data_IF_330996775240
#
_entry.id   IF_330996775240
#
_cell.length_a   1.000
_cell.length_b   1.000
_cell.length_c   1.000
_cell.angle_alpha   90.00
_cell.angle_beta   90.00
_cell.angle_gamma   90.00
#
_symmetry.space_group_name_H-M   'P 1'
#
loop_
_entity.id
_entity.type
_entity.pdbx_description
1 polymer ?
#
# COMPACT_ATOMS: atom_id res chain seq x y z
N UNK A 1 -8.51 -0.68 14.62
CA UNK A 1 -8.42 -0.59 13.08
C UNK A 1 -9.66 0.43 12.33
N UNK A 2 -10.26 0.48 12.64
CA UNK A 2 -11.33 1.34 11.30
C UNK A 2 -10.82 2.39 11.47
N UNK A 3 -10.74 3.46 12.43
CA UNK A 3 -10.77 5.13 11.85
C UNK A 3 -8.93 5.24 11.64
N UNK A 4 -7.86 4.00 11.27
CA UNK A 4 -7.22 4.39 10.60
C UNK A 4 -7.15 3.71 9.31
N UNK A 5 -8.31 2.89 9.00
CA UNK A 5 -8.34 2.61 7.47
C UNK A 5 -8.96 3.68 6.98
N UNK A 6 -10.51 4.03 7.65
CA UNK A 6 -11.22 5.11 7.10
C UNK A 6 -10.10 6.42 7.05
N UNK A 7 -8.94 6.73 7.51
CA UNK A 7 -7.78 7.82 7.11
C UNK A 7 -7.07 7.73 6.23
N UNK A 8 -6.58 6.48 6.13
CA UNK A 8 -5.68 6.08 4.95
C UNK A 8 -6.52 5.75 3.53
N UNK A 9 -8.17 5.40 3.70
CA UNK A 9 -8.59 5.44 2.76
C UNK A 9 -8.99 6.40 2.08
N UNK A 10 -9.44 7.85 2.84
CA UNK A 10 -9.47 9.05 2.83
C UNK A 10 -8.28 9.64 2.21
N UNK A 11 -6.87 9.66 2.35
CA UNK A 11 -5.48 9.97 1.94
C UNK A 11 -5.48 9.01 0.57
N UNK A 12 -5.88 7.77 0.05
CA UNK A 12 -5.63 7.51 -1.48
C UNK A 12 -6.30 7.78 -2.13
N UNK A 13 -8.03 7.66 -1.21
CA UNK A 13 -9.14 8.66 -2.42
C UNK A 13 -8.91 9.56 -2.87
N UNK A 14 -8.06 10.92 -2.04
CA UNK A 14 -8.14 11.93 -2.07
C UNK A 14 -8.77 12.93 -1.60
N UNK A 15 -9.52 12.39 -1.00
CA UNK A 15 -10.74 12.86 -0.11
C UNK A 15 -11.92 12.38 -0.67
N UNK A 16 -12.41 11.99 -1.94
CA UNK A 16 -13.24 11.36 -2.56
C UNK A 16 -14.61 10.61 -1.67
N UNK A 17 -13.79 9.93 -0.73
CA UNK A 17 -14.38 9.34 0.25
C UNK A 17 -14.10 9.79 1.84
N UNK A 18 -14.90 10.29 2.62
CA UNK A 18 -14.89 10.73 4.06
C UNK A 18 -14.21 9.51 5.34
N UNK A 19 -14.53 8.26 4.98
CA UNK A 19 -14.34 7.36 5.54
C UNK A 19 -15.08 5.64 5.22
N UNK A 20 -14.56 4.75 6.32
CA UNK A 20 -15.10 3.81 6.07
C UNK A 20 -16.35 3.12 7.43
N UNK A 21 -17.42 2.38 7.50
CA UNK A 21 -18.42 1.58 8.20
C UNK A 21 -18.34 0.38 8.33
N UNK A 22 -18.42 -0.45 9.00
CA UNK A 22 -19.31 -2.22 9.34
C UNK A 22 -20.22 -1.70 9.25
N UNK A 23 -21.17 -2.77 8.57
CA UNK A 23 -22.70 -2.61 8.66
C UNK A 23 -23.26 -4.31 8.68
N UNK A 24 -23.87 -4.69 9.73
CA UNK A 24 -24.58 -5.84 9.62
C UNK A 24 -24.92 -6.36 8.33
N UNK A 25 -24.39 -7.10 8.27
CA UNK A 25 -25.48 -8.03 6.64
C UNK A 25 -25.94 -9.21 7.07
N UNK A 26 -26.64 -9.80 6.24
CA UNK A 26 -27.72 -11.65 6.49
C UNK A 26 -26.25 -12.34 6.75
N UNK A 27 -24.77 -12.18 5.46
CA UNK A 27 -23.77 -13.47 5.86
C UNK A 27 -22.80 -12.43 6.69
N UNK A 28 -22.68 -11.74 7.69
CA UNK A 28 -22.30 -11.70 8.44
C UNK A 28 -22.15 -9.53 8.45
N UNK A 29 -20.53 -8.76 8.03
CA UNK A 29 -20.00 -7.50 8.37
C UNK A 29 -20.18 -7.27 7.07
N UNK A 30 -20.98 -6.46 6.24
CA UNK A 30 -20.23 -5.43 5.14
C UNK A 30 -19.54 -4.25 5.58
N UNK A 31 -18.31 -3.77 4.01
CA UNK A 31 -18.15 -2.83 4.25
C UNK A 31 -18.33 -1.57 3.46
N UNK A 32 -18.44 -0.37 3.88
CA UNK A 32 -19.11 0.60 3.51
C UNK A 32 -18.10 2.05 3.30
N UNK A 33 -18.28 2.54 2.35
CA UNK A 33 -17.28 3.66 2.06
C UNK A 33 -18.49 5.07 1.67
N UNK A 34 -18.47 5.64 2.67
CA UNK A 34 -18.84 7.11 3.04
C UNK A 34 -18.27 8.00 2.06
N UNK A 35 -19.43 8.56 1.16
CA UNK A 35 -19.08 9.92 0.28
C UNK A 35 -18.48 10.94 0.78
N UNK A 36 -17.33 12.04 0.14
CA UNK A 36 -17.15 13.11 1.00
C UNK A 36 -18.43 14.43 0.63
N UNK A 37 -19.34 13.63 -0.57
CA UNK A 37 -20.48 14.65 -1.29
C UNK A 37 -21.69 14.06 -0.61
N UNK A 38 -21.42 12.97 0.19
CA UNK A 38 -22.86 12.55 0.78
C UNK A 38 -22.86 11.25 0.34
N UNK A 39 -24.06 10.63 1.16
CA UNK A 39 -24.12 9.07 0.40
C UNK A 39 -23.35 7.85 0.52
N UNK A 40 -23.50 6.54 0.60
CA UNK A 40 -22.37 5.61 0.57
C UNK A 40 -22.71 4.62 -0.57
N UNK A 41 -21.40 4.11 -0.64
CA UNK A 41 -21.39 2.62 -1.75
C UNK A 41 -20.78 1.48 -0.56
N UNK A 42 -21.48 0.41 -1.15
CA UNK A 42 -20.77 -0.81 -0.25
C UNK A 42 -19.44 -1.04 -1.41
N UNK A 43 -18.90 -1.99 -0.68
CA UNK A 43 -16.94 -2.48 -1.69
C UNK A 43 -17.29 -3.19 -2.85
N UNK A 44 -18.65 -3.79 -3.00
CA UNK A 44 -19.03 -3.99 -4.50
C UNK A 44 -18.88 -3.32 -5.17
N UNK A 45 -19.65 -1.95 -5.07
CA UNK A 45 -20.43 -0.69 -5.86
C UNK A 45 -19.35 0.23 -6.21
N UNK A 46 -17.76 -0.41 -5.84
CA UNK A 46 -16.82 1.05 -5.89
C UNK A 46 -16.15 -0.07 -7.42
N UNK A 47 -15.21 1.37 -8.08
CA UNK A 47 -14.65 0.84 -9.16
C UNK A 47 -13.60 -0.19 -8.76
N UNK A 48 -12.82 -0.60 -9.52
CA UNK A 48 -12.11 -2.06 -9.37
C UNK A 48 -10.38 -0.93 -8.96
N UNK A 49 -9.84 0.52 -9.59
CA UNK A 49 -9.35 1.71 -8.80
C UNK A 49 -9.35 1.42 -7.13
N UNK A 50 -10.48 2.48 -6.73
CA UNK A 50 -11.05 2.97 -5.57
C UNK A 50 -11.01 1.04 -4.96
N UNK A 51 -11.37 -0.05 -5.13
CA UNK A 51 -10.95 -1.00 -4.35
C UNK A 51 -9.74 -1.49 -4.17
N UNK A 52 -8.88 -0.98 -5.07
CA UNK A 52 -7.39 -1.29 -4.38
C UNK A 52 -7.11 -0.50 -3.31
N UNK A 53 -7.26 0.57 -3.95
CA UNK A 53 -7.26 1.90 -2.33
C UNK A 53 -7.93 1.23 -1.12
N UNK A 54 -9.06 1.09 -1.24
CA UNK A 54 -9.78 0.64 -0.08
C UNK A 54 -8.62 -1.01 1.02
N UNK A 55 -8.28 -1.70 -0.18
CA UNK A 55 -7.26 -2.56 0.03
C UNK A 55 -6.81 -2.34 0.70
N UNK A 56 -5.68 -1.25 0.22
CA UNK A 56 -4.45 -0.69 0.51
C UNK A 56 -4.91 -0.35 2.15
N UNK A 57 -5.75 0.42 1.94
CA UNK A 57 -5.94 1.45 3.88
C UNK A 57 -6.48 -0.06 4.52
N UNK A 58 -6.92 -0.95 4.39
CA UNK A 58 -7.41 -1.91 5.45
C UNK A 58 -5.91 -2.43 5.77
N UNK A 59 -5.08 -2.80 4.66
CA UNK A 59 -3.77 -3.20 5.08
C UNK A 59 -2.44 -2.37 6.17
N UNK A 60 -2.72 -1.91 5.85
CA UNK A 60 -2.02 -0.20 6.11
C UNK A 60 -2.47 0.01 8.08
N UNK A 61 -3.49 -0.16 8.12
CA UNK A 61 -4.51 -0.01 9.46
C UNK A 61 -4.48 -1.62 10.26
N UNK A 62 -3.99 -2.80 9.64
CA UNK A 62 -4.29 -3.87 9.91
C UNK A 62 -2.61 -4.04 10.63
N UNK A 63 -1.50 -3.15 9.73
CA UNK A 63 -0.06 -3.38 9.77
C UNK A 63 0.19 -3.35 11.14
N UNK A 64 -0.07 -1.65 11.47
CA UNK A 64 -0.21 -0.78 12.19
C UNK A 64 -1.02 -1.66 13.93
N UNK A 65 -1.81 -2.08 13.97
CA UNK A 65 -2.58 -2.49 14.34
C UNK A 65 -1.79 -3.95 15.64
N UNK A 66 -1.29 -4.71 14.06
CA UNK A 66 -0.39 -6.19 14.40
C UNK A 66 1.62 -5.22 14.82
N UNK A 67 1.65 -4.28 14.42
CA UNK A 67 2.56 -3.98 15.47
C UNK A 67 2.70 -3.51 16.58
N UNK A 68 1.88 -3.13 16.93
CA UNK A 68 1.42 -2.77 18.43
C UNK A 68 1.28 -4.10 19.23
N UNK A 69 0.93 -5.30 19.07
CA UNK A 69 0.87 -6.40 19.67
C UNK A 69 1.56 -7.22 19.42
N UNK A 70 2.62 -7.28 18.59
CA UNK A 70 3.75 -8.18 18.12
C UNK A 70 5.09 -7.59 17.43
N UNK A 71 6.28 -8.36 17.65
CA UNK A 71 7.28 -7.78 17.16
C UNK A 71 6.83 -7.41 15.33
N UNK A 72 7.35 -6.45 15.12
CA UNK A 72 7.47 -6.24 13.39
C UNK A 72 8.08 -6.77 12.56
N UNK A 73 7.20 -6.92 11.60
CA UNK A 73 7.63 -7.96 10.24
C UNK A 73 8.03 -7.22 9.25
N UNK A 74 8.35 -7.77 8.48
CA UNK A 74 8.47 -6.68 7.14
C UNK A 74 7.17 -6.99 6.66
N UNK A 75 6.60 -5.60 5.93
CA UNK A 75 5.20 -5.35 5.04
C UNK A 75 5.79 -5.41 3.71
N UNK A 76 5.10 -6.56 3.00
CA UNK A 76 5.68 -6.63 1.40
C UNK A 76 4.39 -6.43 0.56
N UNK A 77 4.33 -5.34 0.09
CA UNK A 77 4.01 -4.98 -1.34
C UNK A 77 4.22 -5.61 -2.78
N UNK A 78 3.42 -6.00 -3.66
CA UNK A 78 3.91 -6.65 -5.11
C UNK A 78 2.99 -6.42 -5.58
N UNK A 79 3.85 -5.04 -6.35
CA UNK A 79 2.88 -4.14 -7.59
C UNK A 79 1.35 -3.79 -7.55
N UNK A 80 1.27 -3.64 -6.15
CA UNK A 80 -0.28 -3.43 -5.77
C UNK A 80 -0.49 -1.59 -6.57
N UNK A 81 -0.15 -1.02 -6.93
CA UNK A 81 -0.09 0.41 -7.68
C UNK A 81 0.02 0.00 -9.05
N UNK A 82 0.00 -0.88 -9.64
CA UNK A 82 -0.23 -0.86 -11.17
C UNK A 82 -1.67 -0.12 -11.46
N UNK A 83 -2.71 0.14 -10.96
CA UNK A 83 -3.27 1.00 -11.31
C UNK A 83 -3.66 2.37 -10.94
N UNK A 84 -3.01 2.68 -10.58
CA UNK A 84 -2.71 3.80 -10.00
C UNK A 84 -2.37 4.92 -10.88
N UNK A 85 -3.13 5.83 -10.63
CA UNK A 85 -2.64 6.94 -11.23
C UNK A 85 -0.87 7.87 -10.45
N UNK A 86 -0.14 8.48 -11.09
CA UNK A 86 0.81 9.37 -10.13
C UNK A 86 0.44 10.20 -8.92
N UNK A 87 -0.48 10.31 -8.74
CA UNK A 87 -1.19 11.22 -7.38
C UNK A 87 -1.40 10.10 -6.30
N UNK A 88 -1.91 9.47 -6.39
CA UNK A 88 -2.73 8.14 -6.12
C UNK A 88 -0.88 7.28 -5.39
N UNK A 89 -0.01 6.73 -6.77
CA UNK A 89 1.23 6.81 -6.05
C UNK A 89 1.54 6.98 -4.90
N UNK A 90 2.07 8.30 -5.47
CA UNK A 90 2.51 9.64 -4.07
C UNK A 90 1.90 9.26 -3.01
N UNK A 91 0.53 9.03 -2.55
CA UNK A 91 -0.16 9.36 -1.11
C UNK A 91 -0.31 7.89 -0.50
N UNK A 92 -0.20 6.53 -1.58
CA UNK A 92 0.42 5.06 -1.28
C UNK A 92 2.42 5.33 -0.55
N UNK A 93 2.94 6.03 -1.22
CA UNK A 93 3.91 6.11 -0.84
C UNK A 93 4.20 7.21 0.66
N UNK A 94 3.28 7.89 0.73
CA UNK A 94 3.48 8.76 2.01
C UNK A 94 3.08 8.06 2.90
N UNK A 95 1.87 6.88 2.63
CA UNK A 95 1.30 6.26 3.97
C UNK A 95 2.62 4.79 4.20
N UNK A 96 3.54 4.65 3.06
CA UNK A 96 4.52 3.79 3.26
C UNK A 96 5.25 4.49 4.14
N UNK A 97 5.74 5.25 3.76
CA UNK A 97 6.64 5.92 5.20
C UNK A 97 6.24 6.07 6.25
N UNK A 98 5.16 6.67 6.20
CA UNK A 98 4.42 6.63 7.57
C UNK A 98 4.81 4.80 8.40
N UNK A 99 4.66 4.22 7.49
CA UNK A 99 4.46 2.35 7.93
C UNK A 99 6.14 2.05 8.50
N UNK A 100 7.43 2.80 7.70
CA UNK A 100 8.53 2.37 8.16
C UNK A 100 9.12 3.04 8.73
N UNK A 101 8.17 4.06 9.57
CA UNK A 101 8.48 4.51 11.17
C UNK A 101 8.30 3.24 12.03
N UNK A 102 7.42 2.17 12.07
CA UNK A 102 6.82 1.40 12.87
C UNK A 102 7.98 0.00 12.35
N UNK A 103 7.74 0.03 11.43
CA UNK A 103 8.46 -1.67 10.76
C UNK A 103 9.49 -1.42 8.96
N UNK A 104 9.50 -2.15 9.10
CA UNK A 104 10.37 -2.36 7.43
C UNK A 104 8.81 -2.60 6.66
N UNK A 105 8.81 -1.67 5.33
CA UNK A 105 8.48 -1.65 3.85
C UNK A 105 8.59 -2.09 3.02
N UNK A 106 8.77 -3.24 2.38
CA UNK A 106 9.22 -3.54 1.02
C UNK A 106 8.20 -3.81 0.04
N UNK A 107 8.57 -2.82 -0.96
CA UNK A 107 7.54 -2.62 -2.14
C UNK A 107 7.96 -2.51 -3.19
N UNK A 108 7.62 -4.10 -4.21
CA UNK A 108 8.39 -4.94 -5.24
C UNK A 108 7.63 -4.40 -6.64
N UNK A 109 8.26 -4.03 -7.53
CA UNK A 109 7.56 -3.00 -8.79
C UNK A 109 8.42 -3.47 -10.36
N UNK A 110 7.93 -3.30 -11.27
CA UNK A 110 8.27 -3.91 -12.57
C UNK A 110 8.83 -2.32 -13.47
N UNK A 111 7.56 -1.17 -12.50
CA UNK A 111 7.57 0.41 -12.76
C UNK A 111 8.82 1.07 -12.75
N UNK A 112 9.39 1.54 -13.31
CA UNK A 112 10.73 2.75 -13.20
C UNK A 112 10.32 3.63 -12.49
N UNK A 113 8.83 4.12 -13.08
CA UNK A 113 8.27 5.59 -12.86
C UNK A 113 7.83 5.65 -11.34
N UNK A 114 7.24 4.38 -10.89
CA UNK A 114 7.42 3.90 -9.38
C UNK A 114 8.46 4.44 -8.20
N UNK A 115 9.51 3.87 -8.86
CA UNK A 115 10.77 4.26 -8.06
C UNK A 115 11.23 5.95 -8.08
N UNK A 116 11.42 6.15 -9.03
CA UNK A 116 11.17 7.74 -9.20
C UNK A 116 10.26 8.49 -8.18
N UNK A 117 9.07 8.29 -8.44
CA UNK A 117 7.63 8.93 -7.35
C UNK A 117 8.35 8.65 -5.87
N UNK A 118 8.77 7.16 -5.70
CA UNK A 118 9.33 6.74 -4.31
C UNK A 118 10.43 7.89 -3.68
N UNK A 119 11.20 7.87 -4.65
CA UNK A 119 12.35 8.55 -4.20
C UNK A 119 12.05 10.17 -3.76
N UNK A 120 11.24 11.08 -4.54
CA UNK A 120 10.77 11.87 -4.34
C UNK A 120 9.89 12.06 -2.61
N UNK A 121 8.87 11.09 -2.48
CA UNK A 121 8.31 11.36 -1.75
C UNK A 121 9.01 10.62 -0.52
N UNK A 122 9.49 9.94 -0.26
CA UNK A 122 10.94 9.55 0.57
C UNK A 122 12.08 9.33 0.00
N UNK A 123 12.82 10.26 0.36
CA UNK A 123 14.36 10.67 0.37
C UNK A 123 15.11 9.71 1.18
N UNK A 124 14.81 9.12 2.13
CA UNK A 124 15.63 7.88 2.32
C UNK A 124 15.34 6.23 2.32
N UNK A 125 14.01 6.37 0.64
CA UNK A 125 14.26 4.91 0.49
C UNK A 125 15.32 4.28 -0.42
N UNK A 126 15.66 3.28 -0.22
CA UNK A 126 16.45 2.39 -0.91
C UNK A 126 15.91 1.50 -2.28
N UNK A 127 16.37 2.15 -3.06
CA UNK A 127 15.74 1.29 -4.27
C UNK A 127 17.50 0.40 -4.84
N UNK A 128 16.56 -0.96 -5.46
CA UNK A 128 17.66 -1.83 -5.71
C UNK A 128 16.71 -2.60 -7.26
N UNK A 129 17.94 -2.59 -8.11
CA UNK A 129 17.86 -3.42 -9.34
C UNK A 129 17.71 -4.51 -9.13
N UNK A 130 16.75 -5.47 -9.15
CA UNK A 130 17.36 -7.03 -9.24
C UNK A 130 17.77 -7.27 -10.08
N UNK A 131 17.52 -6.57 -11.09
CA UNK A 131 18.52 -7.84 -12.73
C UNK A 131 19.92 -7.45 -12.24
N UNK A 132 20.69 -6.11 -12.28
CA UNK A 132 21.91 -6.33 -11.50
C UNK A 132 22.08 -6.62 -10.44
N UNK A 133 21.62 -7.41 -9.28
CA UNK A 133 21.97 -7.99 -7.86
C UNK A 133 22.48 -9.27 -8.43
N UNK A 134 21.23 -10.01 -9.72
CA UNK A 134 20.78 -11.25 -10.32
C UNK A 134 22.35 -11.67 -11.42
N UNK A 135 22.58 -10.23 -11.97
CA UNK A 135 24.19 -10.63 -12.82
C UNK A 135 25.54 -10.96 -11.79
N UNK A 136 25.26 -9.85 -10.89
CA UNK A 136 26.87 -9.61 -10.03
C UNK A 136 26.87 -11.22 -9.24
N UNK A 137 25.49 -11.95 -8.90
CA UNK A 137 25.81 -13.09 -8.19
C UNK A 137 25.96 -14.48 -9.13
N UNK A 138 25.75 -14.29 -10.33
CA UNK A 138 25.50 -14.92 -11.62
C UNK A 138 27.48 -14.99 -11.92
N UNK A 139 28.06 -13.60 -11.85
CA UNK A 139 29.32 -13.89 -11.93
C UNK A 139 30.51 -14.48 -10.65
N UNK A 140 29.93 -14.25 -9.45
CA UNK A 140 30.62 -14.97 -8.86
C UNK A 140 30.18 -15.95 -8.27
N UNK A 141 29.39 -17.07 -8.64
CA UNK A 141 29.04 -18.41 -8.90
C UNK A 141 30.03 -18.79 -10.67
N UNK A 142 29.69 -18.18 -10.91
CA UNK A 142 30.98 -18.81 -12.39
C UNK A 142 32.46 -18.72 -12.34
N UNK A 143 33.19 -17.44 -11.56
CA UNK A 143 34.31 -17.18 -10.58
C UNK A 143 34.78 -18.40 -9.53
N UNK A 144 33.69 -18.90 -9.71
CA UNK A 144 34.20 -19.93 -8.16
C UNK A 144 34.07 -21.24 -8.82
N UNK A 145 33.78 -21.77 -9.93
CA UNK A 145 33.19 -22.96 -10.39
C UNK A 145 34.95 -23.30 -11.30
N UNK A 146 35.98 -22.32 -11.87
CA UNK A 146 36.83 -22.42 -12.64
C UNK A 146 38.26 -22.43 -11.52
#
# INVERSE_FOLDING_TARGET
MMTRASAAFRTVSRGAYSGLVAQPSKDGETLIALLAAGGSKSAHELSKGTRFQLYLALRVAGYHEFVRARSPVPFIADDIMETFDDFRAEEAFRLFAEMAGVGQVVYLTHHRHLCEIAKRICPTVRVHDLSVIVELLGDERTAAAG
#
